data_IF_113889531321
#
_entry.id   IF_113889531321
#
_cell.length_a   1.000
_cell.length_b   1.000
_cell.length_c   1.000
_cell.angle_alpha   90.00
_cell.angle_beta   90.00
_cell.angle_gamma   90.00
#
_symmetry.space_group_name_H-M   'P 1'
#
loop_
_entity.id
_entity.type
_entity.pdbx_description
1 polymer ?
#
# COMPACT_ATOMS: atom_id res chain seq x y z
N UNK A 1 -7.59 -21.65 18.91
CA UNK A 1 -7.86 -21.13 19.84
C UNK A 1 -7.41 -21.77 21.74
N UNK A 2 -7.37 -22.94 21.95
CA UNK A 2 -7.98 -23.41 23.12
C UNK A 2 -6.10 -23.72 23.59
N UNK A 3 -5.20 -23.80 22.57
CA UNK A 3 -3.58 -23.29 23.21
C UNK A 3 -3.38 -22.08 23.69
N UNK A 4 -3.93 -21.19 23.43
CA UNK A 4 -3.30 -20.15 24.24
C UNK A 4 -3.66 -20.04 25.58
N UNK A 5 -4.93 -20.58 25.85
CA UNK A 5 -5.22 -20.93 27.49
C UNK A 5 -4.42 -21.89 27.94
N UNK A 6 -3.48 -22.30 27.55
CA UNK A 6 -2.65 -23.49 28.29
C UNK A 6 -1.10 -22.96 28.30
N UNK A 7 -0.76 -21.43 27.55
CA UNK A 7 0.40 -20.78 27.64
C UNK A 7 0.91 -20.96 28.88
N UNK A 8 2.43 -21.42 29.34
CA UNK A 8 2.96 -21.57 30.50
C UNK A 8 3.83 -20.52 30.75
N UNK A 9 3.57 -19.52 31.94
CA UNK A 9 4.96 -18.58 32.41
C UNK A 9 6.20 -18.46 31.29
N UNK A 10 6.45 -19.82 31.23
CA UNK A 10 8.32 -20.25 31.29
C UNK A 10 8.09 -19.87 29.58
N UNK A 11 7.20 -20.54 29.20
CA UNK A 11 7.06 -20.56 27.22
C UNK A 11 6.92 -19.00 26.86
N UNK A 12 6.07 -18.12 27.94
CA UNK A 12 5.92 -16.99 27.49
C UNK A 12 7.40 -15.84 27.89
N UNK A 13 8.22 -16.29 28.80
CA UNK A 13 9.29 -15.95 28.68
C UNK A 13 10.25 -15.77 27.83
N UNK A 14 9.90 -16.98 27.91
CA UNK A 14 10.97 -17.64 26.53
C UNK A 14 11.10 -17.12 24.96
N UNK A 15 9.43 -16.39 24.59
CA UNK A 15 8.87 -15.92 23.48
C UNK A 15 9.17 -14.54 24.09
N UNK A 16 8.24 -13.99 24.85
CA UNK A 16 8.22 -12.10 24.71
C UNK A 16 9.25 -11.44 23.75
N UNK A 17 10.15 -11.69 24.55
CA UNK A 17 11.73 -10.71 23.62
C UNK A 17 11.77 -11.09 22.32
N UNK A 18 11.83 -12.45 21.56
CA UNK A 18 11.83 -12.66 20.71
C UNK A 18 10.96 -12.07 19.56
N UNK A 19 9.74 -12.05 20.14
CA UNK A 19 8.32 -11.66 19.26
C UNK A 19 8.42 -10.05 19.40
N UNK A 20 9.09 -9.80 20.26
CA UNK A 20 8.61 -8.09 20.18
C UNK A 20 10.01 -7.63 19.41
N UNK A 21 11.35 -8.51 19.33
CA UNK A 21 12.45 -7.99 17.92
C UNK A 21 11.53 -8.46 16.78
N UNK A 22 11.04 -9.36 16.93
CA UNK A 22 9.91 -10.10 15.68
C UNK A 22 9.27 -8.62 14.93
N UNK A 23 8.50 -8.02 15.62
CA UNK A 23 7.61 -7.23 15.75
C UNK A 23 8.29 -5.98 15.18
N UNK A 24 9.52 -5.47 15.94
CA UNK A 24 10.38 -4.55 15.53
C UNK A 24 11.12 -4.89 14.43
N UNK A 25 11.72 -6.05 13.67
CA UNK A 25 12.10 -6.05 12.30
C UNK A 25 10.90 -6.07 10.82
N UNK A 26 9.85 -6.82 11.30
CA UNK A 26 8.46 -6.82 10.67
C UNK A 26 8.19 -5.33 9.88
N UNK A 27 8.48 -4.36 11.31
CA UNK A 27 8.18 -2.41 11.58
C UNK A 27 9.13 -2.15 10.35
N UNK A 28 10.12 -2.59 10.49
CA UNK A 28 11.31 -1.77 9.31
C UNK A 28 11.41 -2.46 7.98
N UNK A 29 11.06 -3.68 8.08
CA UNK A 29 10.70 -4.11 6.48
C UNK A 29 9.38 -3.19 5.91
N UNK A 30 8.77 -3.46 6.81
CA UNK A 30 7.25 -2.83 6.16
C UNK A 30 7.60 -1.28 5.81
N UNK A 31 8.48 -0.84 6.45
CA UNK A 31 9.14 0.76 6.17
C UNK A 31 9.56 0.88 4.87
N UNK A 32 10.41 -0.26 4.56
CA UNK A 32 10.89 0.11 2.85
C UNK A 32 10.20 -0.44 1.96
N UNK A 33 8.43 -0.84 2.03
CA UNK A 33 7.73 -0.99 1.69
C UNK A 33 6.65 0.04 1.53
N UNK A 34 7.07 1.17 2.62
CA UNK A 34 6.01 2.50 2.01
C UNK A 34 5.14 2.38 3.69
N UNK A 35 4.82 1.28 4.14
CA UNK A 35 3.82 1.38 5.11
C UNK A 35 4.37 2.14 6.54
N UNK A 36 4.19 2.92 6.88
CA UNK A 36 4.92 3.49 7.78
C UNK A 36 3.82 4.24 9.12
N UNK A 37 2.43 3.33 9.52
CA UNK A 37 1.64 3.60 10.48
C UNK A 37 0.17 2.44 10.86
N UNK A 38 0.08 2.29 11.78
CA UNK A 38 -0.86 1.08 11.46
C UNK A 38 -2.35 1.45 10.76
N UNK A 39 -2.77 2.86 10.14
CA UNK A 39 -3.32 3.23 9.59
C UNK A 39 -3.26 2.91 8.36
N UNK A 40 -2.32 2.41 7.69
CA UNK A 40 -1.52 2.16 6.13
C UNK A 40 -1.52 0.81 6.18
N UNK A 41 -1.40 -0.03 7.46
CA UNK A 41 -1.38 -1.85 7.46
C UNK A 41 -2.68 -2.36 6.89
N UNK A 42 -2.21 -2.70 5.52
CA UNK A 42 -3.46 -3.65 4.80
C UNK A 42 -4.16 -4.73 5.96
N UNK A 43 -3.55 -5.52 6.49
CA UNK A 43 -3.50 -6.72 7.22
C UNK A 43 -2.92 -6.86 8.85
N UNK A 44 -3.19 -6.25 10.09
CA UNK A 44 -2.38 -6.20 11.27
C UNK A 44 -2.57 -8.25 11.44
N UNK A 45 -3.77 -9.11 11.02
CA UNK A 45 -3.37 -10.51 11.34
C UNK A 45 -1.70 -10.96 10.75
N UNK A 46 -1.69 -10.46 9.08
CA UNK A 46 -0.34 -10.90 8.68
C UNK A 46 0.99 -10.14 9.01
N UNK A 47 0.51 -8.66 9.58
CA UNK A 47 2.04 -8.43 10.89
C UNK A 47 2.23 -9.23 11.81
N UNK A 48 1.04 -9.89 12.33
CA UNK A 48 1.48 -10.88 13.56
C UNK A 48 1.87 -12.01 13.03
N UNK A 49 2.05 -12.64 12.04
CA UNK A 49 2.58 -13.70 11.06
C UNK A 49 3.60 -13.57 10.82
N UNK A 50 3.91 -12.36 10.15
CA UNK A 50 5.36 -11.57 9.81
C UNK A 50 6.43 -11.75 11.14
N UNK A 51 5.98 -11.03 12.23
CA UNK A 51 6.75 -10.72 13.49
C UNK A 51 6.61 -12.22 13.87
N UNK A 52 6.19 -13.38 13.51
CA UNK A 52 6.34 -14.47 14.28
C UNK A 52 7.65 -15.35 13.65
N UNK A 53 7.41 -15.06 12.05
CA UNK A 53 8.32 -15.69 11.25
C UNK A 53 9.73 -14.98 11.81
N UNK A 54 9.75 -13.33 11.68
CA UNK A 54 11.47 -12.52 12.24
C UNK A 54 11.53 -13.23 13.67
N UNK A 55 10.77 -13.72 14.77
CA UNK A 55 11.18 -14.13 15.63
C UNK A 55 12.28 -15.33 15.81
N UNK A 56 11.77 -16.42 14.98
CA UNK A 56 11.87 -17.41 14.52
C UNK A 56 13.45 -17.59 13.89
N UNK A 57 13.22 -16.74 12.92
CA UNK A 57 14.49 -16.32 11.45
C UNK A 57 15.74 -16.15 12.42
N UNK A 58 14.74 -14.88 13.29
CA UNK A 58 16.10 -14.59 14.20
C UNK A 58 16.87 -13.44 13.25
N UNK A 59 18.31 -13.25 13.28
CA UNK A 59 19.27 -12.51 12.27
C UNK A 59 19.66 -13.22 11.22
N UNK A 60 19.05 -14.12 10.78
CA UNK A 60 18.84 -15.23 9.50
C UNK A 60 18.01 -14.16 8.52
N UNK A 61 17.30 -13.48 8.79
CA UNK A 61 15.66 -13.02 7.96
C UNK A 61 16.51 -11.50 7.44
N UNK A 62 17.77 -11.08 7.68
CA UNK A 62 18.16 -9.96 7.10
C UNK A 62 19.12 -10.26 6.13
N UNK A 63 19.07 -11.05 5.25
CA UNK A 63 19.72 -11.53 3.46
C UNK A 63 18.85 -11.01 2.88
N UNK A 64 19.34 -10.64 1.88
CA UNK A 64 18.55 -10.48 0.65
C UNK A 64 17.74 -11.58 0.38
N UNK A 65 17.88 -12.75 -0.49
CA UNK A 65 17.16 -13.89 -0.55
C UNK A 65 15.74 -14.19 0.25
N UNK A 66 16.05 -13.99 1.69
CA UNK A 66 15.19 -14.62 2.84
C UNK A 66 14.06 -12.96 2.54
N UNK A 67 14.84 -12.00 2.72
CA UNK A 67 13.67 -10.47 2.64
C UNK A 67 13.15 -10.59 1.22
N UNK A 68 13.55 -10.86 0.14
CA UNK A 68 12.77 -10.90 -1.22
C UNK A 68 11.66 -11.89 -1.28
N UNK A 69 11.44 -13.50 -0.48
CA UNK A 69 10.38 -14.51 -0.31
C UNK A 69 9.68 -13.75 1.07
N UNK A 70 9.91 -13.06 1.72
CA UNK A 70 9.13 -12.27 3.19
C UNK A 70 8.29 -10.98 1.91
N UNK A 71 8.91 -10.27 0.95
CA UNK A 71 8.33 -9.17 0.42
C UNK A 71 7.66 -9.88 -0.36
N UNK A 72 7.31 -11.01 -0.95
CA UNK A 72 6.72 -11.47 -1.79
C UNK A 72 5.30 -12.15 -1.40
N UNK A 73 5.93 -13.45 -0.45
CA UNK A 73 4.78 -13.41 0.66
C UNK A 73 3.86 -12.67 0.88
N UNK A 74 4.25 -11.34 1.51
CA UNK A 74 3.46 -10.09 2.11
C UNK A 74 2.63 -9.51 1.10
N UNK A 75 3.30 -9.52 -0.30
CA UNK A 75 1.99 -8.69 -1.02
C UNK A 75 1.19 -9.22 -1.82
N UNK A 76 1.74 -10.86 -1.92
CA UNK A 76 0.91 -12.15 -2.50
C UNK A 76 -0.41 -11.85 -1.14
N UNK A 77 -0.60 -11.88 -0.20
CA UNK A 77 -1.76 -11.74 1.14
C UNK A 77 -2.03 -10.71 1.31
N UNK A 78 -1.49 -9.47 1.01
CA UNK A 78 -2.32 -8.09 0.75
C UNK A 78 -3.49 -8.47 -0.99
N UNK A 79 -2.45 -8.21 -1.57
CA UNK A 79 -3.40 -8.52 -3.31
C UNK A 79 -4.60 -9.40 -3.53
N UNK A 80 -3.73 -10.90 -3.24
CA UNK A 80 -4.85 -12.20 -2.76
C UNK A 80 -5.86 -11.40 -1.91
N UNK A 81 -5.92 -10.90 -0.91
CA UNK A 81 -6.79 -10.59 -0.17
C UNK A 81 -7.44 -11.39 1.01
N UNK A 82 -6.48 -12.31 0.85
CA UNK A 82 -5.93 -13.47 1.36
C UNK A 82 -6.28 -13.95 3.28
N UNK A 83 -6.40 -12.12 4.12
CA UNK A 83 -6.53 -12.27 5.29
C UNK A 83 -8.13 -11.83 5.56
N UNK A 84 -8.72 -11.59 4.45
CA UNK A 84 -10.40 -10.95 4.54
C UNK A 84 -11.09 -12.20 5.64
N UNK A 85 -10.85 -13.23 5.36
CA UNK A 85 -11.49 -14.66 6.19
C UNK A 85 -10.24 -15.65 6.14
N UNK A 86 -11.34 -16.25 6.85
CA UNK A 86 -10.74 -17.38 7.35
C UNK A 86 -9.27 -17.69 8.28
N UNK A 87 -9.44 -16.18 8.97
CA UNK A 87 -7.84 -15.74 9.10
C UNK A 87 -6.94 -16.70 10.57
N UNK A 88 -7.72 -17.27 11.18
CA UNK A 88 -7.04 -17.87 12.07
C UNK A 88 -6.21 -19.50 11.63
N UNK A 89 -6.98 -20.13 10.22
CA UNK A 89 -6.65 -21.64 9.80
C UNK A 89 -5.33 -20.94 8.76
N UNK A 90 -5.12 -19.90 8.43
CA UNK A 90 -4.38 -19.30 7.49
C UNK A 90 -2.94 -18.87 8.50
N UNK A 91 -3.44 -17.85 9.72
CA UNK A 91 -2.16 -18.03 10.55
C UNK A 91 -1.18 -18.94 10.80
N UNK A 92 -1.81 -19.98 11.09
CA UNK A 92 -1.29 -21.02 11.37
C UNK A 92 -0.64 -22.06 10.32
N UNK A 93 -0.98 -22.09 9.53
CA UNK A 93 -0.49 -22.51 8.07
C UNK A 93 0.82 -21.78 7.59
N UNK A 94 0.49 -20.16 7.45
CA UNK A 94 1.50 -19.26 7.12
C UNK A 94 2.99 -19.24 7.57
N UNK A 95 2.81 -19.39 8.95
CA UNK A 95 4.28 -19.52 10.21
C UNK A 95 4.80 -20.52 9.51
N UNK A 96 4.21 -21.77 9.67
CA UNK A 96 5.17 -23.24 9.13
C UNK A 96 5.35 -23.70 7.62
N UNK A 97 4.21 -22.62 6.55
CA UNK A 97 4.85 -22.76 5.30
C UNK A 97 5.78 -22.18 4.68
N UNK A 98 5.84 -20.85 5.30
CA UNK A 98 7.01 -19.76 4.79
C UNK A 98 8.42 -20.04 5.86
N UNK A 99 8.10 -20.33 6.66
CA UNK A 99 9.73 -21.01 7.46
C UNK A 99 10.30 -22.46 6.42
N UNK A 100 9.37 -23.44 6.35
CA UNK A 100 9.92 -24.50 5.49
C UNK A 100 10.23 -23.61 4.16
N UNK A 101 9.61 -22.87 2.99
CA UNK A 101 9.85 -22.71 2.09
C UNK A 101 11.26 -21.80 2.02
N UNK A 102 11.34 -20.98 3.09
CA UNK A 102 12.29 -20.30 3.34
C UNK A 102 14.02 -21.02 3.60
N UNK A 103 13.42 -22.02 4.48
CA UNK A 103 15.08 -23.58 4.63
C UNK A 103 15.30 -24.13 3.55
N UNK A 104 14.04 -25.14 3.29
CA UNK A 104 14.36 -26.18 2.15
C UNK A 104 14.08 -25.49 0.77
N UNK A 105 13.64 -24.62 0.19
CA UNK A 105 13.07 -24.14 -0.78
C UNK A 105 11.96 -25.13 -1.63
N UNK A 106 11.36 -25.97 -1.28
CA UNK A 106 10.61 -27.31 -1.77
C UNK A 106 9.17 -26.61 -2.04
N UNK A 107 8.44 -25.86 -1.40
CA UNK A 107 7.28 -25.84 -1.92
C UNK A 107 6.52 -24.22 -1.68
N UNK A 108 6.34 -23.23 -2.57
CA UNK A 108 5.62 -21.86 -2.13
C UNK A 108 4.53 -22.20 -0.96
N UNK A 109 4.43 -21.22 0.10
CA UNK A 109 3.06 -20.83 0.86
C UNK A 109 1.90 -21.14 -0.09
N UNK A 110 0.70 -21.62 0.54
CA UNK A 110 -0.41 -21.39 0.17
C UNK A 110 -1.16 -19.76 -0.43
N UNK A 111 -0.52 -19.11 0.49
CA UNK A 111 -0.45 -18.01 0.26
C UNK A 111 -0.26 -17.16 -0.86
N UNK A 112 1.11 -17.87 -1.90
CA UNK A 112 1.37 -17.13 -3.01
C UNK A 112 0.75 -18.05 -3.89
N UNK A 113 0.63 -19.44 -3.66
CA UNK A 113 -0.76 -20.06 -4.94
C UNK A 113 -1.75 -19.88 -5.03
N UNK A 114 -2.30 -19.23 -3.88
CA UNK A 114 -3.71 -18.93 -4.02
C UNK A 114 -3.90 -17.03 -4.12
N UNK A 115 -2.61 -16.47 -4.22
CA UNK A 115 -2.66 -15.22 -4.62
C UNK A 115 -3.26 -15.08 -6.46
N UNK A 116 -4.60 -13.93 -6.42
CA UNK A 116 -4.86 -13.82 -7.50
C UNK A 116 -5.84 -12.34 -7.13
N UNK A 117 -5.05 -12.11 -8.34
CA UNK A 117 -5.39 -10.31 -8.46
C UNK A 117 -5.69 -9.93 -10.02
N UNK A 118 -7.26 -9.99 -9.84
CA UNK A 118 -7.95 -9.32 -11.39
C UNK A 118 -8.02 -8.10 -11.62
N UNK A 119 -7.33 -7.61 -12.80
CA UNK A 119 -7.48 -6.02 -13.22
C UNK A 119 -9.11 -5.29 -12.58
N UNK A 120 -9.83 -6.10 -13.01
CA UNK A 120 -11.11 -5.82 -12.69
C UNK A 120 -11.30 -5.23 -10.81
N UNK A 121 -10.69 -5.69 -9.82
CA UNK A 121 -10.81 -5.40 -8.85
C UNK A 121 -10.42 -4.05 -8.55
N UNK A 122 -9.78 -3.69 -9.06
CA UNK A 122 -9.28 -1.92 -9.11
C UNK A 122 -10.42 -1.31 -9.40
N UNK A 123 -11.08 -1.20 -10.46
CA UNK A 123 -12.53 -0.65 -10.16
C UNK A 123 -13.27 -0.85 -9.26
N UNK A 124 -13.37 -1.85 -8.83
CA UNK A 124 -14.22 -1.84 -7.15
C UNK A 124 -13.40 -1.96 -5.92
N UNK A 125 -12.19 -1.04 -5.84
CA UNK A 125 -11.76 -0.76 -4.35
C UNK A 125 -11.98 1.02 -4.16
N UNK A 126 -13.48 1.04 -3.77
CA UNK A 126 -13.49 2.04 -3.38
C UNK A 126 -13.35 2.66 -1.77
N UNK A 127 -12.93 1.78 -0.76
CA UNK A 127 -12.97 2.38 0.99
C UNK A 127 -11.31 2.00 0.90
N UNK A 128 -11.22 2.91 1.46
CA UNK A 128 -9.64 3.16 2.20
C UNK A 128 -9.21 2.02 3.55
N UNK A 129 -10.60 1.59 3.86
CA UNK A 129 -10.25 0.31 5.05
C UNK A 129 -9.62 -1.00 4.20
N UNK A 130 -9.51 -1.27 2.53
CA UNK A 130 -9.31 -2.32 2.03
C UNK A 130 -7.91 -2.56 2.13
N UNK A 131 -7.54 -4.07 2.03
CA UNK A 131 -5.68 -4.52 2.21
C UNK A 131 -5.52 -3.65 0.70
N UNK A 132 -6.29 -4.31 -0.13
CA UNK A 132 -5.40 -4.02 -1.48
C UNK A 132 -5.44 -2.51 -1.90
N UNK A 133 -6.25 -1.53 -1.62
CA UNK A 133 -6.77 -0.28 -1.89
C UNK A 133 -4.66 0.36 -0.90
N UNK A 134 -4.98 -0.08 0.25
CA UNK A 134 -3.73 0.07 1.38
C UNK A 134 -2.48 -0.42 0.51
N UNK A 135 -2.51 -0.95 0.07
CA UNK A 135 -1.59 -1.40 -1.00
C UNK A 135 -1.12 -0.90 -2.09
N UNK A 136 -1.86 -0.80 -2.90
CA UNK A 136 -1.95 0.27 -4.04
C UNK A 136 -1.26 1.59 -3.32
N UNK A 137 -1.48 2.28 -2.98
CA UNK A 137 -1.00 3.01 -2.34
C UNK A 137 0.53 3.57 -1.89
N UNK A 138 0.68 2.37 -0.52
CA UNK A 138 2.21 1.64 -0.85
C UNK A 138 2.93 1.80 -1.83
N UNK A 139 2.52 1.08 -2.89
CA UNK A 139 3.34 0.54 -3.89
C UNK A 139 3.50 2.08 -4.37
N UNK A 140 2.76 2.73 -5.02
CA UNK A 140 2.71 4.17 -5.65
C UNK A 140 4.23 4.87 -5.05
N UNK A 141 3.83 4.67 -3.90
CA UNK A 141 4.85 5.52 -2.76
C UNK A 141 6.49 5.13 -2.66
N UNK A 142 6.16 3.72 -2.91
CA UNK A 142 7.63 2.90 -3.26
C UNK A 142 7.80 3.01 -4.85
N UNK A 143 7.38 3.21 -5.14
CA UNK A 143 7.87 3.16 -6.83
C UNK A 143 8.01 4.30 -7.52
N UNK A 144 8.24 5.63 -6.02
CA UNK A 144 8.65 7.09 -6.50
C UNK A 144 7.61 8.41 -6.70
N UNK A 145 6.16 7.90 -6.36
CA UNK A 145 5.22 9.11 -6.40
C UNK A 145 5.69 10.06 -5.78
N UNK A 146 5.16 10.99 -6.95
CA UNK A 146 5.92 12.52 -6.26
C UNK A 146 4.92 13.70 -6.21
N UNK A 147 4.76 14.09 -4.42
CA UNK A 147 3.92 15.44 -4.35
C UNK A 147 3.94 16.47 -5.24
N UNK A 148 2.53 16.29 -5.82
CA UNK A 148 2.12 17.80 -7.11
C UNK A 148 2.69 18.93 -7.29
N UNK A 149 2.73 19.65 -5.59
CA UNK A 149 2.73 20.42 -5.52
C UNK A 149 4.13 20.72 -5.18
N UNK A 150 5.09 20.13 -4.04
CA UNK A 150 6.22 19.97 -4.38
C UNK A 150 7.58 19.43 -5.21
N UNK A 151 6.92 18.32 -6.30
CA UNK A 151 7.70 17.79 -7.00
C UNK A 151 8.22 16.87 -6.58
N UNK A 152 8.61 16.37 -5.10
CA UNK A 152 9.63 15.58 -4.73
C UNK A 152 8.62 14.31 -4.30
N UNK A 153 9.67 13.15 -4.47
CA UNK A 153 9.23 11.79 -3.67
C UNK A 153 8.52 11.67 -2.08
N UNK A 154 7.52 11.31 -2.38
CA UNK A 154 6.79 11.06 -0.73
C UNK A 154 7.93 9.94 -0.10
N UNK A 155 9.05 10.65 0.72
CA UNK A 155 9.94 9.79 1.20
C UNK A 155 8.77 9.96 2.83
N UNK A 156 9.29 9.06 3.70
CA UNK A 156 9.06 8.85 5.03
C UNK A 156 9.56 10.17 6.08
N UNK A 157 9.96 10.91 5.74
CA UNK A 157 10.34 12.07 6.53
C UNK A 157 8.93 13.08 6.07
N UNK A 158 8.63 13.29 4.87
CA UNK A 158 7.65 13.84 4.03
C UNK A 158 6.46 13.65 4.08
N UNK A 159 5.98 12.17 4.49
CA UNK A 159 5.03 11.43 5.00
C UNK A 159 4.21 11.62 6.28
N UNK A 160 5.55 11.69 7.14
CA UNK A 160 5.23 12.42 8.30
C UNK A 160 4.68 14.12 8.94
N UNK A 161 5.31 15.20 8.14
CA UNK A 161 5.79 16.07 8.21
C UNK A 161 4.27 16.79 7.05
N UNK A 162 3.74 16.41 6.26
CA UNK A 162 2.61 16.94 5.40
C UNK A 162 1.58 16.37 5.70
N UNK A 163 1.14 15.39 6.43
CA UNK A 163 -0.29 14.35 6.49
C UNK A 163 -0.29 14.02 5.15
N UNK A 164 0.18 13.28 4.30
CA UNK A 164 0.08 12.24 3.42
C UNK A 164 -1.27 11.56 3.32
N UNK A 165 -2.52 11.66 2.80
CA UNK A 165 -3.52 11.14 2.50
C UNK A 165 -3.88 10.83 1.25
N UNK A 166 -4.81 10.04 0.58
CA UNK A 166 -5.28 9.45 -0.40
C UNK A 166 -6.77 10.23 -1.08
N UNK A 167 -5.95 10.91 -2.13
CA UNK A 167 -6.89 12.01 -2.87
C UNK A 167 -7.11 11.37 -4.08
N UNK A 168 -8.62 12.18 -4.56
CA UNK A 168 -9.11 11.81 -5.81
C UNK A 168 -8.44 12.88 -7.17
N UNK A 169 -8.08 12.19 -8.28
CA UNK A 169 -7.66 12.86 -8.81
C UNK A 169 -8.01 13.45 -9.98
N UNK A 170 -9.58 13.19 -10.45
CA UNK A 170 -10.32 14.02 -10.62
C UNK A 170 -11.71 14.21 -9.44
N UNK A 171 -11.08 15.44 -9.27
CA UNK A 171 -12.21 15.85 -7.63
C UNK A 171 -13.74 15.11 -7.63
N UNK A 172 -14.11 14.79 -6.74
CA UNK A 172 -15.32 14.39 -6.70
C UNK A 172 -17.19 15.44 -7.42
N UNK A 173 -16.16 16.57 -6.90
CA UNK A 173 -17.10 18.01 -6.93
C UNK A 173 -17.37 17.66 -8.23
N UNK A 174 -16.63 17.91 -9.41
CA UNK A 174 -16.02 17.96 -10.77
C UNK A 174 -16.80 17.09 -11.20
N UNK A 175 -16.38 15.52 -10.79
CA UNK A 175 -16.93 14.61 -11.45
C UNK A 175 -18.92 14.59 -11.33
N UNK A 176 -19.48 14.58 -10.47
CA UNK A 176 -20.70 14.86 -10.15
C UNK A 176 -21.45 15.63 -11.21
N UNK A 177 -20.80 17.07 -11.30
CA UNK A 177 -21.34 18.29 -12.29
C UNK A 177 -21.07 17.41 -13.93
N UNK A 178 -20.45 16.98 -13.67
CA UNK A 178 -19.87 15.98 -15.41
C UNK A 178 -20.38 14.75 -15.87
N UNK A 179 -21.67 14.37 -14.64
CA UNK A 179 -21.93 13.11 -14.62
C UNK A 179 -21.41 11.81 -14.59
N UNK A 180 -19.94 12.15 -14.04
CA UNK A 180 -19.69 10.91 -14.30
C UNK A 180 -20.27 10.01 -12.79
N UNK A 181 -20.13 8.71 -13.05
CA UNK A 181 -21.06 7.89 -11.92
C UNK A 181 -19.99 7.60 -10.52
N UNK A 182 -20.68 7.27 -9.60
CA UNK A 182 -19.93 7.66 -8.21
C UNK A 182 -19.17 6.09 -8.13
N UNK A 183 -19.53 5.15 -9.06
CA UNK A 183 -18.47 4.04 -8.84
C UNK A 183 -16.97 3.87 -9.52
N UNK A 184 -17.38 4.50 -10.63
CA UNK A 184 -16.04 5.26 -11.50
C UNK A 184 -14.93 6.18 -10.69
N UNK A 185 -15.53 7.33 -10.27
CA UNK A 185 -14.80 8.48 -9.59
C UNK A 185 -14.35 8.01 -8.24
N UNK A 186 -15.03 6.97 -7.45
CA UNK A 186 -15.04 6.47 -5.79
C UNK A 186 -13.76 5.35 -5.97
N UNK A 187 -13.46 4.66 -7.18
CA UNK A 187 -12.68 3.67 -7.54
C UNK A 187 -11.20 4.28 -6.85
N UNK A 188 -10.24 3.07 -6.27
CA UNK A 188 -8.95 3.89 -6.12
C UNK A 188 -8.18 4.24 -7.71
N UNK A 189 -9.02 3.27 -8.96
CA UNK A 189 -7.97 4.21 -10.33
C UNK A 189 -7.80 5.95 -9.98
N UNK A 190 -9.01 6.18 -9.41
CA UNK A 190 -8.76 7.93 -9.50
C UNK A 190 -8.57 8.47 -8.62
N UNK A 191 -7.63 7.58 -7.42
CA UNK A 191 -6.98 8.19 -6.27
C UNK A 191 -5.73 8.08 -6.14
N UNK A 192 -5.17 8.96 -5.95
CA UNK A 192 -3.18 9.10 -5.91
C UNK A 192 -3.28 9.34 -4.23
N UNK A 193 -1.73 9.26 -3.68
CA UNK A 193 -1.24 9.75 -2.10
C UNK A 193 -0.74 11.08 -2.45
N UNK A 194 -1.70 12.11 -1.86
CA UNK A 194 -1.03 13.46 -1.78
C UNK A 194 -0.16 14.17 -0.41
N UNK A 195 0.12 15.49 -0.58
CA UNK A 195 -0.12 15.52 0.59
C UNK A 195 -0.94 16.43 0.57
N UNK A 196 -1.79 16.87 2.55
CA UNK A 196 -2.81 17.50 2.29
C UNK A 196 -2.46 18.89 1.84
N UNK A 197 -1.09 19.80 1.80
CA UNK A 197 -1.22 20.95 1.05
C UNK A 197 -1.36 21.31 -0.47
N UNK A 198 -1.12 19.97 -1.26
CA UNK A 198 -1.73 19.61 -2.59
C UNK A 198 -2.86 19.88 -2.56
N UNK A 199 -3.53 19.11 -1.74
CA UNK A 199 -4.72 18.63 -1.96
C UNK A 199 -5.93 20.10 -1.90
N UNK A 200 -5.33 21.18 -1.46
CA UNK A 200 -5.86 22.51 -1.04
C UNK A 200 -5.95 22.93 -2.27
N UNK A 201 -5.46 22.55 -3.07
CA UNK A 201 -5.22 23.36 -4.72
C UNK A 201 -6.09 22.52 -5.28
N UNK A 202 -6.31 21.27 -5.21
CA UNK A 202 -6.96 20.32 -6.09
C UNK A 202 -8.18 21.10 -6.05
N UNK A 203 -8.64 21.10 -4.48
CA UNK A 203 -10.12 21.49 -3.81
C UNK A 203 -11.50 20.56 -4.80
N UNK A 204 -12.49 21.63 -5.57
CA UNK A 204 -13.08 20.73 -5.84
C UNK A 204 -12.68 21.06 -7.78
N UNK A 205 -11.98 21.47 -8.51
CA UNK A 205 -11.51 22.26 -9.49
C UNK A 205 -11.33 20.96 -10.55
N UNK A 206 -11.55 20.71 -11.89
CA UNK A 206 -10.89 20.20 -13.29
C UNK A 206 -9.44 20.13 -12.72
N UNK A 207 -8.58 18.75 -13.68
CA UNK A 207 -7.78 18.51 -13.52
C UNK A 207 -6.73 19.70 -14.48
N UNK A 208 -7.48 20.35 -15.19
CA UNK A 208 -6.87 21.10 -16.28
C UNK A 208 -6.51 22.58 -15.42
N UNK A 209 -7.32 22.77 -14.62
CA UNK A 209 -7.62 24.22 -13.78
C UNK A 209 -6.53 23.92 -13.16
N UNK A 210 -6.35 22.97 -11.58
CA UNK A 210 -5.76 22.86 -10.90
C UNK A 210 -4.23 22.77 -11.19
N UNK A 211 -4.03 21.66 -11.94
CA UNK A 211 -2.47 21.94 -12.93
C UNK A 211 -2.12 22.64 -12.88
N UNK A 212 -2.49 23.75 -13.88
CA UNK A 212 -2.10 25.02 -14.08
C UNK A 212 -1.81 25.64 -13.40
N UNK A 213 -2.39 25.55 -11.63
CA UNK A 213 -2.29 26.36 -10.76
C UNK A 213 -0.88 26.25 -9.84
N UNK A 214 -0.94 24.63 -9.24
CA UNK A 214 0.21 23.93 -8.93
C UNK A 214 1.59 24.30 -9.71
N UNK A 215 1.31 24.67 -11.40
CA UNK A 215 2.58 24.53 -12.00
C UNK A 215 3.08 26.09 -11.60
N UNK A 216 2.15 27.20 -12.21
CA UNK A 216 2.32 28.75 -11.48
C UNK A 216 2.56 28.75 -9.92
N UNK A 217 2.41 28.22 -9.02
CA UNK A 217 2.31 28.52 -7.91
C UNK A 217 4.22 27.92 -7.47
N UNK A 218 4.03 26.53 -7.54
CA UNK A 218 5.79 26.04 -7.58
C UNK A 218 6.65 26.29 -8.57
N UNK A 219 6.50 27.16 -9.15
CA UNK A 219 7.49 27.33 -11.01
C UNK A 219 7.42 25.99 -11.01
N UNK A 220 6.80 25.56 -11.63
CA UNK A 220 7.10 23.78 -12.15
C UNK A 220 6.87 24.08 -14.06
N UNK A 221 7.72 23.73 -14.54
CA UNK A 221 7.64 23.39 -15.66
C UNK A 221 6.48 22.14 -16.16
N UNK A 222 5.94 22.31 -18.05
CA UNK A 222 4.61 21.36 -18.47
C UNK A 222 5.58 20.27 -18.18
N UNK A 223 6.98 19.69 -18.77
CA UNK A 223 7.73 18.47 -18.48
C UNK A 223 7.91 18.15 -16.95
N UNK A 224 8.29 18.88 -16.22
CA UNK A 224 8.24 18.15 -15.16
C UNK A 224 7.08 17.88 -14.19
N UNK A 225 5.50 18.35 -14.41
CA UNK A 225 4.88 18.49 -14.07
C UNK A 225 4.30 16.82 -14.56
N UNK A 226 4.59 16.51 -15.96
CA UNK A 226 4.55 15.61 -16.49
C UNK A 226 5.02 14.00 -16.14
N UNK A 227 6.70 14.59 -15.88
CA UNK A 227 7.12 13.63 -15.32
C UNK A 227 6.28 12.93 -13.39
N UNK A 228 6.36 14.16 -13.13
CA UNK A 228 5.13 14.27 -11.42
C UNK A 228 4.48 13.17 -11.34
N UNK A 229 3.24 13.62 -12.74
CA UNK A 229 2.15 12.60 -12.55
C UNK A 229 2.44 11.26 -12.86
N UNK A 230 3.52 11.00 -14.15
CA UNK A 230 3.97 9.64 -14.57
C UNK A 230 4.20 9.03 -12.98
N UNK A 231 4.69 9.30 -12.44
CA UNK A 231 5.50 8.71 -10.69
C UNK A 231 4.62 8.30 -10.14
N UNK A 232 2.94 8.66 -10.63
CA UNK A 232 1.76 7.80 -10.08
C UNK A 232 0.75 7.16 -11.09
N UNK A 233 1.60 6.55 -12.18
CA UNK A 233 0.72 6.32 -13.42
C UNK A 233 -0.07 6.81 -13.89
N UNK A 234 -0.37 8.29 -14.51
CA UNK A 234 -1.28 9.14 -14.48
C UNK A 234 -0.88 9.60 -15.85
N UNK A 235 -1.69 9.82 -16.68
CA UNK A 235 -1.46 9.91 -18.16
C UNK A 235 -1.61 11.81 -18.03
N UNK A 236 -0.51 12.37 -18.46
CA UNK A 236 -1.31 14.15 -18.38
C UNK A 236 -1.35 14.40 -19.13
N UNK A 237 -1.76 13.68 -20.25
CA UNK A 237 -2.69 14.59 -21.64
C UNK A 237 -4.11 14.43 -20.99
N UNK A 238 -4.53 13.46 -20.44
CA UNK A 238 -5.89 12.48 -20.20
C UNK A 238 -6.35 14.19 -18.73
N UNK A 239 -5.33 14.75 -17.93
CA UNK A 239 -5.64 15.76 -16.80
C UNK A 239 -5.61 16.86 -17.52
N UNK A 240 -4.70 16.92 -18.52
CA UNK A 240 -4.57 18.67 -19.23
C UNK A 240 -6.33 19.13 -20.01
N UNK A 241 -6.84 17.69 -20.58
CA UNK A 241 -7.90 17.74 -21.33
C UNK A 241 -9.14 17.14 -20.47
N UNK A 242 -9.16 17.45 -19.01
CA UNK A 242 -10.36 16.82 -18.45
C UNK A 242 -10.89 15.36 -18.96
N UNK A 243 -10.32 15.06 -19.87
CA UNK A 243 -10.66 14.08 -19.80
C UNK A 243 -10.94 12.51 -19.09
N UNK A 244 -11.66 12.39 -18.48
CA UNK A 244 -12.00 11.14 -16.82
C UNK A 244 -12.16 10.27 -17.94
N UNK A 245 -12.70 9.85 -19.49
CA UNK A 245 -13.09 8.93 -20.13
C UNK A 245 -11.55 7.95 -20.60
N UNK A 246 -10.66 8.76 -21.02
CA UNK A 246 -9.39 8.90 -21.16
C UNK A 246 -8.42 8.25 -20.09
N UNK A 247 -8.65 8.76 -19.11
CA UNK A 247 -7.67 8.66 -17.90
C UNK A 247 -8.09 7.50 -17.08
N UNK A 248 -9.30 7.02 -17.59
CA UNK A 248 -9.92 5.43 -16.59
C UNK A 248 -9.95 4.62 -17.56
N UNK A 249 -9.61 4.96 -18.83
CA UNK A 249 -9.59 3.40 -19.69
C UNK A 249 -8.38 3.12 -20.14
N UNK A 250 -7.25 2.57 -19.14
CA UNK A 250 -6.10 2.25 -18.71
C UNK A 250 -6.15 0.74 -18.02
#
# INVERSE_FOLDING_TARGET
MKDILNLKLEEYKDWADKVTKGFEKAAKLLYTQKIFSARDLPYQPQLTVLAAIFAVLGDRSDTDPIRAKLVRWYWCGVFGELYSSAIESRIAKDLTQVLRWIESGDSEPDTIKDANFAPNRLVRLYTRRSAAYKGLSALLLRDGGCDFLTGFEIDTLKYFEESIDIHHIFPRSWCDKNGIKPELYDSVVNKTPLSSRTNKFIGGNAPSIYLSRLQKEAGISEERMDEILRSHIIDPVALRTDNFAHFFAL
#
